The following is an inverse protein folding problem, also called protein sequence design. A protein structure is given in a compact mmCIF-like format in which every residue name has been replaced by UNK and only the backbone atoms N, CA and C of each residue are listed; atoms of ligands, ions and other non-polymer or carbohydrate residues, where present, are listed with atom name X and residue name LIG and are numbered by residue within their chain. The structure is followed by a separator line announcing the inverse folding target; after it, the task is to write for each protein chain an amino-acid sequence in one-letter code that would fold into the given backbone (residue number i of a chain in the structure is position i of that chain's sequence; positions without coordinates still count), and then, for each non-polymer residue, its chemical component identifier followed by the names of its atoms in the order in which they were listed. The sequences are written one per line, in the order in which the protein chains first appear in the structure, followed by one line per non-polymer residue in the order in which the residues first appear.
data_IF_166866913016
#
_entry.id   IF_166866913016
#
_cell.length_a   1.000
_cell.length_b   1.000
_cell.length_c   1.000
_cell.angle_alpha   90.00
_cell.angle_beta   90.00
_cell.angle_gamma   90.00
#
_symmetry.space_group_name_H-M   'P 1'
#
loop_
_entity.id
_entity.type
_entity.pdbx_description
1 polymer ?
#
# COMPACT_ATOMS: atom_id res chain seq x y z
N UNK A 1 2.98 -5.60 -9.65
CA UNK A 1 3.84 -4.37 -10.72
C UNK A 1 4.20 -3.42 -9.69
N UNK A 2 5.37 -2.82 -8.99
CA UNK A 2 5.62 -1.82 -8.45
C UNK A 2 5.69 -0.50 -9.33
N UNK A 3 4.54 0.68 -8.88
CA UNK A 3 4.28 2.08 -10.15
C UNK A 3 4.90 3.04 -9.36
N UNK A 4 5.74 3.94 -9.74
CA UNK A 4 6.29 5.37 -8.71
C UNK A 4 4.84 6.40 -8.79
N UNK A 5 4.92 6.42 -7.55
CA UNK A 5 3.43 7.86 -7.41
C UNK A 5 3.47 8.52 -8.41
N UNK A 6 4.34 9.25 -9.59
CA UNK A 6 5.22 10.35 -9.79
C UNK A 6 3.80 9.88 -11.71
N UNK A 7 3.69 8.69 -11.27
CA UNK A 7 2.92 8.04 -12.61
C UNK A 7 1.11 8.09 -12.38
N UNK A 8 0.84 8.69 -10.85
CA UNK A 8 -0.33 8.32 -11.25
C UNK A 8 -0.82 10.30 -10.68
N UNK A 9 -2.34 10.44 -11.48
CA UNK A 9 -2.45 11.24 -11.21
C UNK A 9 -2.85 11.83 -9.51
N UNK A 10 -3.39 13.03 -9.75
CA UNK A 10 -3.22 13.86 -8.01
C UNK A 10 -4.58 13.08 -7.29
N UNK A 11 -5.82 12.99 -7.58
CA UNK A 11 -6.53 12.17 -7.39
C UNK A 11 -6.58 10.60 -6.91
N UNK A 12 -6.13 9.55 -8.15
CA UNK A 12 -5.89 8.27 -8.09
C UNK A 12 -4.86 8.56 -6.61
N UNK A 13 -3.71 9.14 -6.83
CA UNK A 13 -2.92 9.33 -5.60
C UNK A 13 -3.64 9.16 -4.18
N UNK A 14 -4.20 10.37 -4.16
CA UNK A 14 -5.49 10.97 -3.01
C UNK A 14 -6.07 9.47 -2.87
N UNK A 15 -7.15 8.98 -3.62
CA UNK A 15 -7.80 7.74 -3.53
C UNK A 15 -7.10 6.65 -2.84
N UNK A 16 -5.87 6.24 -3.23
CA UNK A 16 -4.63 5.18 -2.43
C UNK A 16 -4.84 5.41 -1.18
N UNK A 17 -4.11 6.55 -1.37
CA UNK A 17 -3.59 6.95 0.17
C UNK A 17 -4.76 7.44 0.96
N UNK A 18 -6.40 7.56 1.06
CA UNK A 18 -7.44 7.51 1.67
C UNK A 18 -7.64 5.83 1.93
N UNK A 19 -7.33 4.90 1.07
CA UNK A 19 -7.87 3.86 1.06
C UNK A 19 -6.27 2.96 1.74
N UNK A 20 -5.78 3.28 1.97
CA UNK A 20 -4.71 2.72 2.61
C UNK A 20 -4.81 3.20 4.27
N UNK A 21 -5.14 3.82 4.47
CA UNK A 21 -5.65 4.73 5.74
C UNK A 21 -6.38 4.32 6.40
N UNK A 22 -7.57 3.90 5.37
CA UNK A 22 -8.88 2.95 5.99
C UNK A 22 -8.40 1.45 6.37
N UNK A 23 -7.57 1.40 5.60
CA UNK A 23 -7.27 -0.36 5.65
C UNK A 23 -6.21 -0.83 7.13
N UNK A 24 -5.27 0.37 7.21
CA UNK A 24 -4.90 0.37 8.17
C UNK A 24 -5.11 0.61 9.50
N UNK A 25 -6.19 0.67 9.86
CA UNK A 25 -7.28 0.30 10.58
C UNK A 25 -6.94 0.79 12.35
N UNK A 26 -6.88 2.45 12.24
CA UNK A 26 -6.48 2.85 13.84
C UNK A 26 -7.21 4.21 13.44
N UNK A 27 -8.43 4.26 14.17
CA UNK A 27 -9.18 5.61 14.44
C UNK A 27 -9.40 6.38 13.36
N UNK A 28 -10.72 6.01 12.93
CA UNK A 28 -12.32 7.02 12.84
C UNK A 28 -12.09 7.65 14.49
N UNK A 29 -11.78 8.92 14.45
CA UNK A 29 -11.91 9.70 15.33
C UNK A 29 -11.39 11.20 15.39
N UNK A 30 -12.76 11.67 14.97
CA UNK A 30 -13.04 13.32 14.75
C UNK A 30 -11.94 14.87 15.52
N UNK A 31 -10.59 14.50 15.35
CA UNK A 31 -9.74 15.70 15.35
C UNK A 31 -9.62 16.18 13.91
N UNK A 32 -9.94 17.29 13.34
CA UNK A 32 -9.47 17.94 12.26
C UNK A 32 -8.29 17.94 12.40
N UNK A 33 -7.37 16.91 12.63
CA UNK A 33 -5.67 16.80 12.25
C UNK A 33 -5.91 16.35 10.79
N UNK A 34 -5.84 18.07 9.86
CA UNK A 34 -6.96 17.48 8.57
C UNK A 34 -6.25 16.17 7.87
N UNK A 35 -6.80 15.55 6.82
CA UNK A 35 -6.85 14.58 5.91
C UNK A 35 -5.53 15.00 5.32
N UNK A 36 -5.37 15.84 4.62
CA UNK A 36 -4.01 16.71 4.00
C UNK A 36 -2.53 16.20 4.73
N UNK A 37 -3.22 16.34 5.56
CA UNK A 37 -1.58 16.13 7.12
C UNK A 37 -0.86 14.23 6.96
N UNK A 38 -2.26 13.75 6.80
CA UNK A 38 -1.60 12.43 6.36
C UNK A 38 -1.47 11.90 5.34
N UNK A 39 -2.27 12.52 4.51
CA UNK A 39 -1.55 12.70 2.55
C UNK A 39 -0.38 12.62 2.59
N UNK A 40 0.03 14.06 3.31
CA UNK A 40 1.81 14.35 3.04
C UNK A 40 2.17 13.44 3.75
N UNK A 41 2.09 13.14 4.99
CA UNK A 41 2.76 11.67 5.50
C UNK A 41 3.24 10.70 4.79
N UNK A 42 1.89 9.82 4.57
CA UNK A 42 1.97 8.75 3.09
C UNK A 42 2.88 9.26 1.98
N UNK A 43 2.32 9.99 1.39
CA UNK A 43 3.31 10.72 0.26
C UNK A 43 4.88 11.01 0.76
N UNK A 44 5.19 11.37 1.73
CA UNK A 44 6.43 10.93 2.39
C UNK A 44 6.93 9.61 2.11
N UNK A 45 6.51 8.66 3.11
CA UNK A 45 6.54 7.70 3.03
C UNK A 45 6.68 6.82 1.84
N UNK A 46 5.93 7.25 0.63
CA UNK A 46 6.41 7.00 -0.84
C UNK A 46 7.15 7.37 -1.39
N UNK A 47 8.28 8.51 -1.06
CA UNK A 47 9.09 9.55 -1.54
C UNK A 47 10.00 8.44 -0.61
N UNK A 48 10.30 7.66 0.63
CA UNK A 48 11.21 7.48 1.47
C UNK A 48 11.83 6.15 0.84
N UNK A 49 10.69 5.53 0.24
CA UNK A 49 10.38 3.90 0.12
C UNK A 49 10.17 3.53 0.75
N UNK A 50 9.15 3.60 2.04
CA UNK A 50 9.05 3.23 3.19
C UNK A 50 7.36 2.63 2.77
N UNK A 51 6.53 3.48 1.76
CA UNK A 51 5.34 2.68 1.28
C UNK A 51 5.73 2.52 -0.41
N UNK A 52 5.18 1.54 -1.20
CA UNK A 52 4.87 0.90 -2.17
C UNK A 52 3.78 1.38 -2.94
N UNK A 53 3.54 1.23 -3.99
CA UNK A 53 2.37 1.39 -5.10
C UNK A 53 3.08 0.16 -5.49
N UNK A 54 1.97 -0.64 -5.98
CA UNK A 54 1.51 -1.93 -6.06
C UNK A 54 0.74 -1.95 -7.45
N UNK A 55 0.68 -2.25 -8.66
CA UNK A 55 -0.26 -2.15 -9.48
C UNK A 55 -0.46 -3.79 -9.68
N UNK A 56 -2.00 -4.23 -9.51
CA UNK A 56 -2.10 -5.44 -9.64
C UNK A 56 -3.13 -5.86 -11.92
N UNK A 57 -1.91 -6.30 -12.17
CA UNK A 57 -2.76 -6.51 -13.84
C UNK A 57 -3.86 -7.42 -13.31
N UNK A 58 -4.19 -8.72 -12.82
CA UNK A 58 -5.04 -9.33 -12.57
C UNK A 58 -6.35 -8.50 -12.58
N UNK A 59 -6.81 -7.60 -11.55
CA UNK A 59 -7.83 -6.86 -11.06
C UNK A 59 -8.07 -5.45 -11.52
N UNK A 60 -7.09 -5.13 -12.02
CA UNK A 60 -6.63 -3.70 -12.71
C UNK A 60 -6.64 -2.83 -12.12
N UNK A 61 -6.05 -2.94 -10.70
CA UNK A 61 -6.34 -1.89 -9.50
C UNK A 61 -5.02 -1.70 -8.61
N UNK A 62 -5.10 -0.65 -8.63
CA UNK A 62 -3.67 -0.09 -7.81
C UNK A 62 -3.83 0.55 -6.39
N UNK A 63 -2.97 -0.34 -5.50
CA UNK A 63 -3.12 -0.23 -4.30
C UNK A 63 -1.57 0.60 -3.63
N UNK A 64 -1.67 0.91 -2.59
CA UNK A 64 -0.52 1.04 -1.94
C UNK A 64 -0.84 0.14 -0.79
N UNK A 65 0.86 -0.37 -0.24
CA UNK A 65 1.31 -0.86 0.56
C UNK A 65 2.56 -0.74 0.79
N UNK A 66 2.77 -0.64 2.81
CA UNK A 66 3.97 -0.57 3.34
C UNK A 66 5.51 -1.53 3.03
N UNK A 67 6.77 -1.17 2.67
CA UNK A 67 7.66 -1.89 2.18
C UNK A 67 7.71 -3.44 3.37
N UNK A 68 7.26 -3.07 4.42
CA UNK A 68 6.83 -4.30 4.99
C UNK A 68 5.63 -5.00 5.46
N UNK A 69 4.60 -4.41 4.33
CA UNK A 69 3.43 -5.37 3.89
C UNK A 69 4.03 -6.12 2.73
N UNK A 70 4.62 -5.50 1.95
CA UNK A 70 4.94 -5.89 0.43
C UNK A 70 5.65 -6.82 0.56
N UNK A 71 6.83 -6.85 1.65
CA UNK A 71 7.55 -7.96 1.84
C UNK A 71 7.12 -9.03 2.77
N UNK A 72 5.97 -8.64 3.64
CA UNK A 72 5.33 -9.78 4.23
C UNK A 72 4.42 -10.97 2.95
N UNK A 73 3.70 -9.86 2.06
CA UNK A 73 3.06 -10.61 0.91
C UNK A 73 4.14 -11.20 0.17
N UNK A 74 4.89 -10.85 -0.43
CA UNK A 74 5.94 -11.91 -1.52
C UNK A 74 6.47 -13.09 -0.29
N UNK A 75 6.27 -13.05 0.32
CA UNK A 75 7.08 -13.88 2.13
C UNK A 75 5.55 -15.11 1.23
N UNK A 76 4.72 -14.37 1.88
CA UNK A 76 3.42 -15.42 1.75
C UNK A 76 2.96 -15.98 0.14
N UNK A 77 2.98 -15.55 -0.73
CA UNK A 77 2.89 -16.14 -1.83
C UNK A 77 4.39 -17.02 -2.68
N UNK A 78 5.48 -16.61 -1.80
CA UNK A 78 6.29 -18.31 -2.35
C UNK A 78 6.42 -18.76 -1.24
N UNK A 79 5.41 -19.14 -0.14
CA UNK A 79 5.73 -20.48 0.73
C UNK A 79 4.54 -21.18 0.29
N UNK A 80 3.37 -21.39 -0.85
CA UNK A 80 2.42 -22.41 -1.35
C UNK A 80 3.11 -23.31 -1.79
N UNK A 81 4.53 -23.28 -2.03
CA UNK A 81 5.43 -24.51 -3.22
C UNK A 81 6.28 -25.26 -1.89
N UNK A 82 5.98 -25.52 -0.69
CA UNK A 82 7.57 -26.29 0.20
C UNK A 82 6.86 -26.40 1.25
N UNK A 83 5.42 -27.37 0.89
CA UNK A 83 4.89 -28.62 2.20
C UNK A 83 4.21 -29.58 1.15
N UNK A 84 4.64 -29.81 -0.09
CA UNK A 84 4.66 -31.65 -0.45
C UNK A 84 5.83 -32.19 -1.12
N UNK A 85 6.50 -32.17 -0.46
CA UNK A 85 7.56 -33.42 -0.70
C UNK A 85 7.77 -34.19 0.99
N UNK A 86 7.31 -35.26 1.38
CA UNK A 86 7.94 -36.33 2.57
C UNK A 86 8.44 -35.98 3.66
N UNK A 87 7.21 -36.37 4.47
CA UNK A 87 7.29 -38.10 5.01
C UNK A 87 6.32 -38.27 6.01
#
# INVERSE_FOLDING_TARGET
MIIPYKELSKEALTNLIEQFILREGTDYGETEVGNQTKIEQVLTQLKNGEALIVYSELHEEVNIMSAQQFKQMQAEEGDYQIDRDEF
#
